data_IF_202008240320
#
_entry.id   IF_202008240320
#
_cell.length_a   1.000
_cell.length_b   1.000
_cell.length_c   1.000
_cell.angle_alpha   90.00
_cell.angle_beta   90.00
_cell.angle_gamma   90.00
#
_symmetry.space_group_name_H-M   'P 1'
#
loop_
_entity.id
_entity.type
_entity.pdbx_description
1 polymer ?
#
# COMPACT_ATOMS: atom_id res chain seq x y z
N UNK A 1 -17.13 -39.26 23.31
CA UNK A 1 -18.65 -40.00 22.87
C UNK A 1 -19.14 -38.76 21.87
N UNK A 2 -18.98 -38.93 20.64
CA UNK A 2 -19.18 -37.77 19.86
C UNK A 2 -20.61 -38.03 19.34
N UNK A 3 -21.53 -36.83 19.06
CA UNK A 3 -23.07 -36.78 19.01
C UNK A 3 -22.64 -36.43 17.12
N UNK A 4 -23.30 -36.91 16.48
CA UNK A 4 -23.44 -37.48 14.89
C UNK A 4 -24.75 -36.64 14.60
N UNK A 5 -25.15 -35.42 13.63
CA UNK A 5 -26.40 -34.88 13.40
C UNK A 5 -25.80 -35.02 11.78
N UNK A 6 -26.86 -36.31 11.34
CA UNK A 6 -26.98 -36.00 10.20
C UNK A 6 -28.04 -35.38 9.77
N UNK A 7 -28.00 -34.21 8.76
CA UNK A 7 -28.93 -33.54 7.61
C UNK A 7 -28.90 -34.02 6.49
N UNK A 8 -29.88 -34.23 6.12
CA UNK A 8 -30.38 -34.71 4.22
C UNK A 8 -30.76 -33.38 3.95
N UNK A 9 -29.83 -33.17 3.43
CA UNK A 9 -30.26 -31.85 2.21
C UNK A 9 -30.26 -32.39 0.84
N UNK A 10 -30.96 -32.29 0.06
CA UNK A 10 -31.49 -32.76 -1.34
C UNK A 10 -30.22 -32.33 -2.41
N UNK A 11 -29.90 -33.56 -3.18
CA UNK A 11 -28.92 -32.88 -4.90
C UNK A 11 -30.24 -31.60 -5.39
N UNK A 12 -29.58 -30.59 -5.16
CA UNK A 12 -29.99 -29.68 -6.69
C UNK A 12 -28.66 -29.24 -7.39
N UNK A 13 -28.51 -30.06 -8.49
CA UNK A 13 -27.37 -29.78 -9.57
C UNK A 13 -27.64 -28.55 -10.59
N UNK A 14 -26.95 -27.35 -10.02
CA UNK A 14 -26.67 -26.26 -10.65
C UNK A 14 -25.96 -25.85 -10.74
N UNK A 15 -24.57 -26.12 -11.89
CA UNK A 15 -23.57 -25.41 -12.06
C UNK A 15 -23.76 -23.74 -12.29
N UNK A 16 -23.77 -22.93 -11.19
CA UNK A 16 -23.70 -21.88 -11.69
C UNK A 16 -21.54 -21.60 -11.61
N UNK A 17 -20.79 -21.56 -12.18
CA UNK A 17 -19.74 -21.33 -12.99
C UNK A 17 -19.57 -20.00 -12.42
N UNK A 18 -19.55 -19.17 -11.42
CA UNK A 18 -19.29 -17.70 -10.94
C UNK A 18 -17.83 -17.41 -11.52
N UNK A 19 -18.56 -17.24 -13.19
CA UNK A 19 -17.80 -16.18 -13.95
C UNK A 19 -16.77 -15.39 -13.19
N UNK A 20 -15.84 -15.52 -13.16
CA UNK A 20 -14.83 -14.41 -12.61
C UNK A 20 -15.21 -13.30 -13.61
N UNK A 21 -14.97 -12.19 -13.03
CA UNK A 21 -15.60 -10.62 -13.57
C UNK A 21 -14.88 -10.82 -15.07
N UNK A 22 -14.93 -10.73 -16.55
CA UNK A 22 -13.81 -10.32 -17.85
C UNK A 22 -13.59 -8.95 -16.76
N UNK A 23 -11.58 -9.50 -16.95
CA UNK A 23 -10.88 -8.34 -16.68
C UNK A 23 -10.91 -6.81 -17.48
N UNK A 24 -11.60 -6.21 -17.38
CA UNK A 24 -11.72 -4.66 -18.01
C UNK A 24 -10.06 -4.30 -18.55
N UNK A 25 -9.94 -4.20 -19.46
CA UNK A 25 -8.60 -3.38 -19.78
C UNK A 25 -8.43 -2.74 -18.93
N UNK A 26 -7.11 -1.71 -18.52
CA UNK A 26 -6.98 -1.15 -18.16
C UNK A 26 -7.24 0.16 -18.54
N UNK A 27 -7.01 1.14 -17.57
CA UNK A 27 -7.81 2.53 -18.38
C UNK A 27 -6.40 2.79 -19.03
N UNK A 28 -7.36 3.67 -20.01
CA UNK A 28 -5.98 4.25 -21.11
C UNK A 28 -6.31 6.12 -20.54
N UNK A 29 -4.93 6.44 -20.60
CA UNK A 29 -4.80 7.64 -20.08
C UNK A 29 -5.44 8.38 -21.30
N UNK A 30 -6.02 9.91 -21.18
CA UNK A 30 -5.83 11.00 -22.27
C UNK A 30 -4.58 11.32 -22.59
N UNK A 31 -5.02 11.82 -23.74
CA UNK A 31 -3.35 12.63 -24.33
C UNK A 31 -2.85 13.83 -23.14
N UNK A 32 -3.50 14.24 -22.51
CA UNK A 32 -3.01 15.83 -21.77
C UNK A 32 -2.70 15.41 -20.72
N UNK A 33 -3.11 14.23 -19.56
CA UNK A 33 -2.38 13.06 -18.85
C UNK A 33 -1.06 12.72 -19.11
N UNK A 34 -0.89 12.57 -20.14
CA UNK A 34 0.38 11.85 -20.94
C UNK A 34 1.03 13.49 -21.43
N UNK A 35 0.88 14.42 -21.89
CA UNK A 35 1.26 15.44 -22.01
C UNK A 35 2.29 15.72 -20.37
N UNK A 36 1.63 16.52 -19.41
CA UNK A 36 1.66 16.52 -18.13
C UNK A 36 2.31 15.75 -17.63
N UNK A 37 2.32 14.58 -17.15
CA UNK A 37 3.41 13.57 -16.76
C UNK A 37 4.89 13.54 -17.54
N UNK A 38 4.97 14.08 -18.90
CA UNK A 38 6.11 14.07 -19.60
C UNK A 38 6.40 15.57 -19.44
N UNK A 39 5.65 16.37 -18.83
CA UNK A 39 6.22 18.28 -18.79
C UNK A 39 6.78 17.81 -17.39
N UNK A 40 6.97 17.13 -16.36
CA UNK A 40 7.51 16.70 -15.45
C UNK A 40 9.14 17.21 -15.55
N UNK A 41 9.86 17.80 -14.70
CA UNK A 41 11.26 17.61 -14.97
C UNK A 41 11.58 17.12 -13.82
N UNK A 42 13.18 17.30 -13.81
CA UNK A 42 13.80 16.16 -12.89
C UNK A 42 13.76 16.81 -11.32
N UNK A 43 13.75 18.01 -11.28
CA UNK A 43 13.61 19.11 -9.89
C UNK A 43 12.55 18.93 -9.83
N UNK A 44 10.87 18.26 -10.27
CA UNK A 44 9.90 18.05 -9.90
C UNK A 44 9.71 16.92 -9.12
N UNK A 45 10.65 15.77 -9.71
CA UNK A 45 10.60 14.28 -9.11
C UNK A 45 11.77 14.28 -7.94
N UNK A 46 12.26 15.06 -8.05
CA UNK A 46 12.89 14.85 -6.88
C UNK A 46 12.41 15.07 -5.90
N UNK A 47 11.56 16.15 -5.90
CA UNK A 47 10.55 15.97 -4.95
C UNK A 47 9.68 14.97 -4.14
N UNK A 48 9.34 13.87 -4.53
CA UNK A 48 8.63 12.93 -4.41
C UNK A 48 9.23 11.97 -3.47
N UNK A 49 10.72 12.13 -3.38
CA UNK A 49 11.53 11.92 -2.16
C UNK A 49 11.99 12.68 -1.40
N UNK A 50 11.01 12.19 0.16
CA UNK A 50 11.22 13.00 0.95
C UNK A 50 11.25 12.34 2.43
N UNK A 51 11.78 13.18 3.59
CA UNK A 51 11.11 12.65 4.72
C UNK A 51 10.45 13.39 5.64
N UNK A 52 9.02 13.18 6.39
CA UNK A 52 8.63 14.05 7.48
C UNK A 52 7.93 13.30 8.53
N UNK A 53 7.69 14.33 9.40
CA UNK A 53 7.35 13.29 10.65
C UNK A 53 6.19 14.59 10.91
N UNK A 54 5.24 14.12 11.25
CA UNK A 54 3.60 14.98 12.25
C UNK A 54 4.30 14.05 13.58
N UNK A 55 4.23 15.35 14.19
CA UNK A 55 3.57 15.13 16.08
C UNK A 55 2.29 14.60 16.11
N UNK A 56 1.79 13.79 17.16
CA UNK A 56 0.45 12.79 17.35
C UNK A 56 0.36 14.08 18.84
N UNK A 57 -0.62 14.76 19.12
CA UNK A 57 -1.22 15.70 20.21
C UNK A 57 -2.35 14.95 20.70
N UNK A 58 -2.89 14.92 22.08
CA UNK A 58 -3.85 14.64 22.05
C UNK A 58 -4.48 15.70 22.24
N UNK A 59 -6.04 16.02 22.35
CA UNK A 59 -7.03 17.40 23.00
C UNK A 59 -6.54 18.48 23.36
N UNK A 60 -5.46 17.83 24.66
CA UNK A 60 -5.01 18.86 25.38
C UNK A 60 -3.84 19.64 25.31
N UNK A 61 -3.35 18.74 23.60
CA UNK A 61 -2.08 19.11 23.12
C UNK A 61 -0.73 18.42 23.86
N UNK A 62 -1.20 17.71 24.51
CA UNK A 62 -0.07 16.85 25.23
C UNK A 62 0.32 15.76 24.14
N UNK A 63 1.95 15.88 24.04
CA UNK A 63 2.49 14.80 22.95
C UNK A 63 2.13 13.33 23.38
N UNK A 64 2.04 12.71 22.33
CA UNK A 64 1.45 11.67 22.24
C UNK A 64 2.38 10.26 21.68
N UNK A 65 3.37 10.78 20.36
CA UNK A 65 3.75 10.16 19.23
C UNK A 65 4.36 10.79 18.47
N UNK A 66 4.79 10.05 17.37
CA UNK A 66 5.30 10.64 16.15
C UNK A 66 5.05 9.84 15.05
N UNK A 67 4.36 9.96 13.95
CA UNK A 67 4.27 9.47 12.53
C UNK A 67 5.48 10.00 11.61
N UNK A 68 6.40 8.96 10.96
CA UNK A 68 7.15 9.03 9.93
C UNK A 68 6.91 8.43 9.25
N UNK A 69 7.26 9.47 7.86
CA UNK A 69 6.97 8.69 5.96
C UNK A 69 8.02 9.24 5.44
N UNK A 70 9.28 8.40 4.85
CA UNK A 70 10.04 8.75 4.10
C UNK A 70 9.85 7.67 3.00
N UNK A 71 10.39 8.63 1.76
CA UNK A 71 10.05 7.95 0.43
C UNK A 71 11.90 8.11 0.01
N UNK A 72 12.33 6.93 -0.24
CA UNK A 72 13.68 6.53 -0.99
C UNK A 72 13.71 6.71 -2.40
N UNK A 73 14.48 6.56 -2.75
CA UNK A 73 15.26 5.96 -3.79
C UNK A 73 15.86 4.44 -3.80
N UNK A 74 14.20 3.49 -4.04
CA UNK A 74 14.74 1.97 -4.04
C UNK A 74 15.49 1.09 -5.47
N UNK A 75 16.01 0.43 -5.06
CA UNK A 75 16.19 -0.47 -6.50
C UNK A 75 15.24 -2.14 -6.38
N UNK A 76 14.75 -2.48 -7.34
CA UNK A 76 14.08 -3.60 -7.47
C UNK A 76 14.39 -4.30 -8.70
N UNK A 77 15.01 -6.07 -8.41
CA UNK A 77 15.43 -6.91 -9.39
C UNK A 77 14.25 -6.95 -9.93
N UNK A 78 14.03 -7.04 -11.36
CA UNK A 78 12.86 -7.98 -11.89
C UNK A 78 13.23 -9.33 -12.33
N UNK A 79 12.32 -9.99 -12.81
CA UNK A 79 12.29 -11.42 -13.31
C UNK A 79 13.32 -11.47 -13.86
N UNK A 80 14.28 -10.64 -14.93
CA UNK A 80 15.22 -11.05 -15.84
C UNK A 80 16.93 -10.04 -15.47
N UNK A 81 16.44 -9.94 -13.88
CA UNK A 81 18.22 -9.57 -13.51
C UNK A 81 18.55 -7.89 -13.24
N UNK A 82 17.26 -7.41 -13.93
CA UNK A 82 16.48 -5.88 -14.52
C UNK A 82 16.69 -4.79 -13.57
N UNK A 83 17.84 -4.20 -13.01
CA UNK A 83 17.50 -3.17 -11.51
C UNK A 83 16.65 -2.50 -12.14
N UNK A 84 15.65 -1.70 -11.65
CA UNK A 84 14.67 -0.97 -11.76
C UNK A 84 14.79 -0.12 -10.91
N UNK A 85 15.07 1.74 -11.09
CA UNK A 85 14.24 2.35 -9.85
C UNK A 85 12.97 2.51 -9.30
N UNK A 86 12.43 2.37 -7.85
CA UNK A 86 11.26 2.66 -7.37
C UNK A 86 11.31 3.12 -6.39
N UNK A 87 10.42 4.10 -6.10
CA UNK A 87 10.07 4.69 -4.99
C UNK A 87 10.02 3.02 -3.57
N UNK A 88 10.94 3.37 -2.61
CA UNK A 88 10.85 2.44 -1.37
C UNK A 88 10.50 3.83 -0.73
N UNK A 89 9.26 3.10 0.53
CA UNK A 89 8.38 3.76 1.38
C UNK A 89 8.36 3.36 2.24
N UNK A 90 8.93 4.51 3.63
CA UNK A 90 8.94 3.19 4.83
C UNK A 90 7.96 4.57 5.74
N UNK A 91 7.07 3.84 6.65
CA UNK A 91 6.73 4.64 7.53
C UNK A 91 6.59 4.27 8.83
N UNK A 92 6.84 4.96 9.46
CA UNK A 92 7.22 4.19 11.11
C UNK A 92 6.13 5.28 12.21
N UNK A 93 5.28 4.28 12.96
CA UNK A 93 4.26 5.33 14.30
C UNK A 93 5.21 4.51 14.97
N UNK A 94 5.67 5.61 16.36
CA UNK A 94 5.88 5.58 17.88
C UNK A 94 4.95 6.11 18.79
N UNK A 95 4.84 6.17 19.86
CA UNK A 95 4.11 6.77 21.13
C UNK A 95 4.42 5.80 22.05
N UNK A 96 2.75 6.46 22.81
CA UNK A 96 2.96 6.15 24.34
C UNK A 96 1.55 5.14 24.60
N UNK A 97 1.57 3.68 24.89
CA UNK A 97 0.38 3.11 25.23
C UNK A 97 0.62 2.99 26.76
N UNK A 98 -0.36 3.27 27.91
CA UNK A 98 -0.42 3.04 29.42
C UNK A 98 1.40 3.27 29.82
N UNK A 99 2.32 4.39 29.70
CA UNK A 99 3.24 4.72 29.77
C UNK A 99 4.38 3.78 29.14
N UNK A 100 4.23 2.93 28.31
CA UNK A 100 5.13 1.90 27.91
C UNK A 100 5.37 2.91 26.65
N UNK A 101 6.47 2.96 25.88
CA UNK A 101 6.75 3.62 24.41
C UNK A 101 6.16 1.97 23.36
N UNK A 102 5.51 1.95 22.31
CA UNK A 102 5.31 1.85 21.56
C UNK A 102 5.48 1.95 19.95
N UNK A 103 5.36 1.08 18.93
CA UNK A 103 5.50 1.50 17.83
C UNK A 103 5.00 0.50 16.78
N UNK A 104 5.02 0.45 15.35
CA UNK A 104 5.41 -0.18 13.91
C UNK A 104 5.70 0.70 12.86
N UNK A 105 6.08 -0.39 12.09
CA UNK A 105 7.11 0.03 11.20
C UNK A 105 6.75 -1.14 9.92
N UNK A 106 6.41 0.00 8.51
CA UNK A 106 6.01 -0.97 7.67
C UNK A 106 6.56 -0.36 6.41
N UNK A 107 7.37 -1.13 5.71
CA UNK A 107 8.40 -0.50 4.62
C UNK A 107 7.44 -1.22 3.05
N UNK A 108 7.22 -0.71 2.10
CA UNK A 108 6.46 -0.94 0.81
C UNK A 108 7.24 -0.36 -0.37
N UNK A 109 7.20 -1.11 -1.37
CA UNK A 109 8.00 -0.77 -2.49
C UNK A 109 6.67 -0.57 -3.51
N UNK A 110 6.91 0.83 -4.38
CA UNK A 110 5.51 1.13 -5.02
C UNK A 110 6.09 0.46 -6.76
N UNK A 111 5.55 0.02 -7.72
CA UNK A 111 5.76 -0.86 -8.39
C UNK A 111 5.83 0.47 -9.57
N UNK A 112 7.04 0.06 -10.34
CA UNK A 112 6.89 0.73 -11.42
C UNK A 112 6.05 0.47 -12.49
N UNK A 113 4.93 1.30 -13.09
CA UNK A 113 4.12 1.11 -14.08
C UNK A 113 4.93 1.04 -15.42
#
# INVERSE_FOLDING_TARGET
MPFKVQSKGSRVKEQQQASAPESLSPPKANAEAIHFLSSLGEEELQKLFFSETLAMVSNTGEPQGELTIEVQRGKYEGSFGRLSHCPLVHAASRGFLDNTLCGSSLLGRAPAS
#
